data_IF_072492096225
#
_entry.id   IF_072492096225
#
_cell.length_a   1.000
_cell.length_b   1.000
_cell.length_c   1.000
_cell.angle_alpha   90.00
_cell.angle_beta   90.00
_cell.angle_gamma   90.00
#
_symmetry.space_group_name_H-M   'P 1'
#
loop_
_entity.id
_entity.type
_entity.pdbx_description
1 polymer ?
#
# COMPACT_ATOMS: atom_id res chain seq x y z
N UNK A 1 23.17 -14.98 -2.74
CA UNK A 1 22.78 -13.59 -2.54
C UNK A 1 22.45 -12.57 -3.43
N UNK A 2 21.08 -12.69 -2.86
CA UNK A 2 20.15 -11.59 -4.09
C UNK A 2 20.67 -10.12 -4.13
N UNK A 3 20.45 -9.96 -5.19
CA UNK A 3 20.61 -8.53 -5.85
C UNK A 3 19.83 -7.61 -4.84
N UNK A 4 20.22 -6.60 -4.16
CA UNK A 4 19.31 -5.51 -3.70
C UNK A 4 17.95 -4.82 -4.63
N UNK A 5 16.68 -4.73 -3.99
CA UNK A 5 15.87 -4.86 -4.29
C UNK A 5 15.82 -3.86 -5.44
N UNK A 6 16.38 -2.90 -5.61
CA UNK A 6 16.24 -1.84 -6.56
C UNK A 6 16.95 -1.89 -8.16
N UNK A 7 17.92 -3.06 -7.88
CA UNK A 7 18.92 -3.74 -9.17
C UNK A 7 18.29 -4.53 -10.08
N UNK A 8 16.85 -4.89 -9.14
CA UNK A 8 16.14 -6.52 -10.20
C UNK A 8 15.70 -6.01 -11.35
N UNK A 9 16.17 -6.52 -12.21
CA UNK A 9 15.62 -6.38 -13.66
C UNK A 9 14.30 -6.65 -14.00
N UNK A 10 13.08 -6.10 -14.63
CA UNK A 10 12.27 -5.97 -14.42
C UNK A 10 11.65 -6.50 -16.01
N UNK A 11 11.17 -7.40 -16.45
CA UNK A 11 10.64 -8.16 -17.54
C UNK A 11 9.36 -7.53 -18.18
N UNK A 12 9.24 -6.04 -18.99
CA UNK A 12 8.22 -5.64 -19.40
C UNK A 12 7.78 -6.34 -20.61
N UNK A 13 8.30 -7.31 -21.19
CA UNK A 13 7.68 -7.73 -23.39
C UNK A 13 6.80 -8.76 -22.89
N UNK A 14 6.31 -9.02 -21.51
CA UNK A 14 5.06 -10.03 -21.93
C UNK A 14 3.52 -9.67 -22.49
N UNK A 15 3.35 -9.88 -23.34
CA UNK A 15 2.46 -9.44 -23.76
C UNK A 15 0.91 -9.92 -22.85
N UNK A 16 0.70 -10.02 -21.59
CA UNK A 16 -0.42 -10.84 -21.36
C UNK A 16 -0.48 -9.85 -19.79
N UNK A 17 0.43 -8.55 -19.77
CA UNK A 17 -0.12 -7.31 -18.67
C UNK A 17 -1.39 -7.09 -18.74
N UNK A 18 -2.24 -7.20 -17.69
CA UNK A 18 -3.43 -7.41 -17.38
C UNK A 18 -3.69 -5.72 -17.40
N UNK A 19 -3.98 -4.63 -18.65
CA UNK A 19 -4.30 -3.40 -18.39
C UNK A 19 -5.46 -3.09 -16.69
N UNK A 20 -4.88 -2.56 -15.79
CA UNK A 20 -5.66 -2.22 -15.03
C UNK A 20 -6.72 -0.81 -15.23
N UNK A 21 -7.96 -0.78 -14.76
CA UNK A 21 -8.81 0.08 -14.86
C UNK A 21 -8.28 1.51 -14.60
N UNK A 22 -8.78 2.44 -15.50
CA UNK A 22 -8.00 3.70 -15.12
C UNK A 22 -8.31 4.68 -13.51
N UNK A 23 -9.37 3.69 -12.93
CA UNK A 23 -8.91 3.77 -11.71
C UNK A 23 -9.55 2.96 -10.98
N UNK A 24 -8.10 2.65 -9.97
CA UNK A 24 -7.81 1.47 -9.32
C UNK A 24 -8.73 1.13 -8.13
N UNK A 25 -9.44 -0.17 -7.30
CA UNK A 25 -10.19 -0.20 -6.41
C UNK A 25 -9.68 0.54 -5.32
N UNK A 26 -8.06 0.51 -5.16
CA UNK A 26 -7.71 1.00 -4.00
C UNK A 26 -7.71 2.61 -4.05
N UNK A 27 -7.87 3.41 -5.06
CA UNK A 27 -8.50 4.68 -5.62
C UNK A 27 -9.76 5.12 -4.68
N UNK A 28 -10.69 4.39 -5.20
CA UNK A 28 -12.20 4.15 -4.49
C UNK A 28 -12.30 3.76 -3.54
N UNK A 29 -11.44 3.33 -2.57
CA UNK A 29 -11.40 3.10 -1.25
C UNK A 29 -11.55 4.09 -0.45
N UNK A 30 -12.04 4.46 0.94
CA UNK A 30 -12.17 5.46 1.78
C UNK A 30 -11.22 4.57 2.28
N UNK A 31 -9.11 5.17 1.68
CA UNK A 31 -8.22 4.81 2.52
C UNK A 31 -7.23 3.79 1.87
N UNK A 32 -6.51 3.10 2.24
CA UNK A 32 -5.29 2.26 1.94
C UNK A 32 -6.08 1.12 3.19
N UNK A 33 -7.47 0.68 2.66
CA UNK A 33 -7.48 -0.52 3.94
C UNK A 33 -8.48 -0.39 4.70
N UNK A 34 -8.62 0.82 5.59
CA UNK A 34 -9.76 1.63 6.19
C UNK A 34 -10.83 0.76 6.12
N UNK A 35 -11.03 0.18 7.23
CA UNK A 35 -12.68 -0.33 7.83
C UNK A 35 -12.86 1.28 8.39
N UNK A 36 -13.68 2.02 7.91
CA UNK A 36 -14.82 3.06 8.95
C UNK A 36 -14.88 2.65 10.44
N UNK A 37 -14.26 1.44 11.34
CA UNK A 37 -14.29 1.58 12.61
C UNK A 37 -13.96 2.53 13.56
N UNK A 38 -14.79 2.95 14.35
CA UNK A 38 -14.91 4.15 15.06
C UNK A 38 -13.68 4.34 16.62
N UNK A 39 -12.89 2.88 16.27
CA UNK A 39 -11.52 2.71 17.05
C UNK A 39 -10.26 2.38 16.37
N UNK A 40 -10.11 2.68 15.76
CA UNK A 40 -8.55 2.35 15.17
C UNK A 40 -7.87 3.76 15.68
N UNK A 41 -8.36 4.53 15.83
CA UNK A 41 -7.94 6.01 16.04
C UNK A 41 -7.34 6.01 17.64
N UNK A 42 -8.06 5.59 18.20
CA UNK A 42 -8.25 5.76 19.36
C UNK A 42 -6.97 4.89 19.68
N UNK A 43 -7.06 3.63 19.45
CA UNK A 43 -6.15 2.44 19.48
C UNK A 43 -4.79 3.30 18.61
N UNK A 44 -4.21 4.09 17.16
CA UNK A 44 -3.52 4.55 16.75
C UNK A 44 -2.90 5.72 17.98
N UNK A 45 -3.35 6.25 18.51
CA UNK A 45 -3.33 7.38 19.73
C UNK A 45 -2.64 6.91 21.04
N UNK A 46 -2.74 5.36 21.38
CA UNK A 46 -2.49 5.06 22.17
C UNK A 46 -1.46 4.14 22.24
N UNK A 47 -1.16 3.98 21.24
CA UNK A 47 0.08 3.12 20.37
C UNK A 47 0.73 4.04 20.14
N UNK A 48 1.06 5.52 20.04
CA UNK A 48 1.74 6.19 19.12
C UNK A 48 3.37 6.29 20.01
N UNK A 49 4.36 6.06 19.11
CA UNK A 49 5.73 6.43 19.42
C UNK A 49 6.07 7.43 20.05
N UNK A 50 7.44 7.77 20.76
CA UNK A 50 7.84 8.80 21.30
C UNK A 50 8.03 9.60 20.22
N UNK A 51 8.83 9.39 19.35
CA UNK A 51 9.16 10.23 18.56
C UNK A 51 8.04 11.06 17.52
N UNK A 52 6.64 10.84 17.55
CA UNK A 52 5.51 11.30 16.75
C UNK A 52 5.56 12.76 17.04
N UNK A 53 6.74 13.53 18.27
CA UNK A 53 6.56 14.73 18.85
C UNK A 53 7.07 15.63 17.91
#
# INVERSE_FOLDING_TARGET
>A
MSAPDGERTVDLSDDDLEILPDVTRDERAEGWGESVADNEIDRLLRDRPPHWG
#
